data_IF_800398631472
#
_entry.id   IF_800398631472
#
_cell.length_a   1.000
_cell.length_b   1.000
_cell.length_c   1.000
_cell.angle_alpha   90.00
_cell.angle_beta   90.00
_cell.angle_gamma   90.00
#
_symmetry.space_group_name_H-M   'P 1'
#
loop_
_entity.id
_entity.type
_entity.pdbx_description
1 polymer ?
#
# COMPACT_ATOMS: atom_id res chain seq x y z
N UNK A 1 27.73 10.44 1.13
CA UNK A 1 28.33 10.19 -0.06
C UNK A 1 27.01 9.86 -0.97
N UNK A 2 26.46 10.64 -2.10
CA UNK A 2 24.59 10.55 -2.68
C UNK A 2 25.17 9.18 -3.72
N UNK A 3 23.93 8.98 -3.48
CA UNK A 3 23.63 7.72 -4.49
C UNK A 3 23.55 8.07 -5.64
N UNK A 4 24.57 7.53 -6.45
CA UNK A 4 24.18 7.74 -7.98
C UNK A 4 22.71 7.21 -9.01
N UNK A 5 22.27 7.67 -9.50
CA UNK A 5 21.14 6.90 -10.31
C UNK A 5 21.15 5.49 -10.45
N UNK A 6 22.05 4.38 -10.63
CA UNK A 6 21.80 3.58 -11.18
C UNK A 6 21.95 2.69 -9.55
N UNK A 7 22.67 3.44 -8.45
CA UNK A 7 22.68 2.79 -6.74
C UNK A 7 21.20 3.45 -6.39
N UNK A 8 20.75 3.95 -7.06
CA UNK A 8 19.12 4.66 -6.34
C UNK A 8 18.16 3.35 -6.85
N UNK A 9 18.07 3.40 -8.79
CA UNK A 9 17.17 2.10 -9.21
C UNK A 9 17.39 0.90 -8.48
N UNK A 10 18.56 0.66 -8.43
CA UNK A 10 18.63 -0.26 -7.58
C UNK A 10 18.39 -0.68 -6.26
N UNK A 11 18.52 0.12 -5.45
CA UNK A 11 17.86 0.22 -3.99
C UNK A 11 16.41 0.54 -4.31
N UNK A 12 15.49 1.19 -4.74
CA UNK A 12 14.37 1.13 -4.74
C UNK A 12 13.97 -0.26 -5.32
N UNK A 13 14.56 -1.22 -6.43
CA UNK A 13 13.69 -2.25 -7.00
C UNK A 13 14.32 -3.22 -5.54
N UNK A 14 15.22 -2.95 -4.75
CA UNK A 14 15.51 -4.06 -3.69
C UNK A 14 14.62 -3.50 -2.19
N UNK A 15 14.32 -2.53 -2.34
CA UNK A 15 13.40 -2.11 -1.04
C UNK A 15 12.74 -2.63 -1.46
N UNK A 16 11.55 -3.00 -2.23
CA UNK A 16 10.07 -3.63 -2.69
C UNK A 16 9.82 -4.57 -1.92
N UNK A 17 11.12 -5.42 -1.96
CA UNK A 17 11.34 -7.15 -1.11
C UNK A 17 10.99 -6.95 0.61
N UNK A 18 11.82 -6.09 0.97
CA UNK A 18 11.69 -5.64 2.70
C UNK A 18 9.57 -5.81 3.26
N UNK A 19 9.87 -6.57 4.28
CA UNK A 19 8.95 -6.21 4.90
C UNK A 19 8.79 -5.14 5.76
N UNK A 20 7.38 -4.55 6.21
CA UNK A 20 7.35 -3.18 7.01
C UNK A 20 8.01 -3.29 8.31
N UNK A 21 8.53 -4.43 9.04
CA UNK A 21 9.41 -4.14 9.94
C UNK A 21 10.73 -3.85 9.33
N UNK A 22 11.26 -4.29 8.81
CA UNK A 22 12.35 -4.39 7.97
C UNK A 22 12.65 -2.61 7.48
N UNK A 23 11.42 -2.16 7.25
CA UNK A 23 11.48 -1.19 6.54
C UNK A 23 11.27 0.00 7.92
N UNK A 24 10.54 -0.58 8.81
CA UNK A 24 10.74 0.75 10.03
C UNK A 24 11.64 0.77 10.68
N UNK A 25 12.44 -0.37 10.65
CA UNK A 25 13.55 -0.24 11.01
C UNK A 25 14.96 0.60 10.78
N UNK A 26 14.96 0.51 9.46
CA UNK A 26 15.76 1.46 8.34
C UNK A 26 15.42 2.92 8.66
N UNK A 27 13.66 3.11 8.36
CA UNK A 27 13.17 4.79 8.72
C UNK A 27 13.98 5.51 10.28
N UNK A 28 13.60 4.65 11.47
CA UNK A 28 14.30 4.51 12.81
C UNK A 28 15.81 5.22 12.49
N UNK A 29 16.50 4.19 12.24
CA UNK A 29 17.96 4.31 12.05
C UNK A 29 18.15 5.68 11.14
N UNK A 30 17.74 6.21 10.13
CA UNK A 30 17.95 7.38 9.92
C UNK A 30 17.08 8.43 10.14
N UNK A 31 16.42 8.24 11.31
CA UNK A 31 15.10 9.76 11.37
C UNK A 31 13.83 9.78 11.17
N UNK A 32 13.65 8.63 9.69
CA UNK A 32 12.56 8.85 9.16
C UNK A 32 11.08 8.63 10.10
N UNK A 33 10.02 9.10 9.37
CA UNK A 33 8.69 8.89 9.90
C UNK A 33 8.71 7.26 9.53
N UNK A 34 7.78 6.46 10.60
CA UNK A 34 7.92 5.28 10.39
C UNK A 34 5.87 4.94 10.39
N UNK A 35 4.91 5.92 9.91
CA UNK A 35 3.65 5.37 10.94
C UNK A 35 3.21 6.21 9.26
N UNK A 36 3.69 5.11 8.15
CA UNK A 36 3.09 5.36 6.55
C UNK A 36 3.01 3.93 5.82
N UNK A 37 1.92 4.08 5.06
CA UNK A 37 2.46 2.83 4.15
C UNK A 37 3.74 2.44 3.20
N UNK A 38 3.79 0.87 2.98
CA UNK A 38 4.83 0.41 2.55
C UNK A 38 5.93 1.47 1.51
N UNK A 39 4.79 1.52 0.13
CA UNK A 39 5.40 3.08 -0.22
C UNK A 39 6.20 3.95 -0.40
N UNK A 40 5.54 4.74 0.50
CA UNK A 40 5.72 5.70 1.19
C UNK A 40 6.96 5.77 2.05
N UNK A 41 7.29 4.80 3.07
CA UNK A 41 8.53 4.61 3.44
C UNK A 41 9.56 4.14 2.85
N UNK A 42 9.25 3.58 1.65
CA UNK A 42 10.08 3.24 0.12
C UNK A 42 10.93 4.52 -0.02
N UNK A 43 9.70 5.47 -0.27
CA UNK A 43 9.99 6.77 -1.30
C UNK A 43 10.93 7.73 -0.31
N UNK A 44 10.50 7.53 0.99
CA UNK A 44 11.02 8.25 2.15
C UNK A 44 12.56 8.13 2.21
N UNK A 45 12.80 6.72 2.61
CA UNK A 45 14.15 6.02 2.43
C UNK A 45 15.37 6.62 1.31
N UNK A 46 14.60 6.43 0.17
CA UNK A 46 15.57 6.31 -0.95
C UNK A 46 15.45 8.41 -1.46
N UNK A 47 14.37 9.04 -1.11
CA UNK A 47 14.80 10.18 -0.91
C UNK A 47 16.14 10.54 0.07
N UNK A 48 16.10 9.97 1.32
CA UNK A 48 16.58 10.45 2.35
C UNK A 48 18.29 10.12 1.93
N UNK A 49 18.60 8.62 1.44
CA UNK A 49 19.81 8.07 0.76
C UNK A 49 20.12 8.75 -0.24
N UNK A 50 19.34 9.40 -0.99
CA UNK A 50 19.83 10.38 -2.04
C UNK A 50 20.26 11.58 -2.23
N UNK A 51 19.28 12.26 -1.38
CA UNK A 51 19.06 13.94 -1.02
C UNK A 51 20.23 14.60 -0.27
N UNK A 52 19.99 13.64 0.94
CA UNK A 52 19.98 14.15 2.51
C UNK A 52 18.78 14.42 3.28
N UNK A 53 17.64 14.70 2.39
CA UNK A 53 16.59 15.55 2.94
C UNK A 53 15.37 14.93 3.57
N UNK A 54 15.05 14.97 4.59
CA UNK A 54 13.66 14.41 5.02
C UNK A 54 12.27 14.62 4.16
N UNK A 55 11.50 14.01 3.45
CA UNK A 55 10.02 14.19 2.92
C UNK A 55 9.14 14.86 3.64
N UNK A 56 8.44 16.42 3.75
CA UNK A 56 7.75 16.55 4.61
C UNK A 56 6.54 15.86 4.79
N UNK A 57 6.14 15.50 5.83
CA UNK A 57 4.84 14.13 6.12
C UNK A 57 3.71 15.15 5.67
N UNK A 58 3.11 14.63 4.83
CA UNK A 58 1.98 14.87 4.17
C UNK A 58 0.74 14.65 5.61
N UNK A 59 0.01 15.30 5.82
CA UNK A 59 -0.94 15.70 6.55
C UNK A 59 -2.19 15.65 6.02
N UNK A 60 -2.88 14.55 6.41
CA UNK A 60 -4.77 14.35 5.66
C UNK A 60 -5.01 15.57 6.70
N UNK A 61 -5.82 16.27 5.92
CA UNK A 61 -6.93 17.57 6.52
C UNK A 61 -7.99 16.97 7.45
N UNK A 62 -7.94 18.05 8.50
CA UNK A 62 -8.65 18.23 9.61
C UNK A 62 -10.31 17.94 8.74
N UNK A 63 -10.43 18.02 8.19
CA UNK A 63 -12.23 18.04 7.51
C UNK A 63 -12.41 16.84 7.35
N UNK A 64 -11.25 15.90 6.93
CA UNK A 64 -11.28 14.40 6.73
C UNK A 64 -10.89 13.58 7.70
N UNK A 65 -11.08 14.00 9.25
CA UNK A 65 -10.75 13.16 10.67
C UNK A 65 -11.84 13.44 11.33
N UNK A 66 -12.39 12.81 11.39
CA UNK A 66 -13.73 12.12 12.62
C UNK A 66 -12.99 13.22 13.86
N UNK A 67 -14.29 13.27 14.58
CA UNK A 67 -14.41 14.32 16.16
C UNK A 67 -14.52 13.42 16.50
N UNK A 68 -15.38 12.39 16.28
CA UNK A 68 -16.29 11.21 17.45
C UNK A 68 -15.87 9.55 16.85
N UNK A 69 -16.45 8.69 17.77
CA UNK A 69 -16.75 7.33 17.30
C UNK A 69 -18.05 7.23 15.77
N UNK A 70 -17.55 6.12 15.07
CA UNK A 70 -18.64 5.84 13.93
C UNK A 70 -20.20 5.57 14.88
N UNK A 71 -21.00 6.32 14.65
CA UNK A 71 -22.10 5.74 15.08
C UNK A 71 -23.19 5.01 14.00
N UNK A 72 -23.73 3.97 14.46
CA UNK A 72 -24.47 3.50 14.03
C UNK A 72 -25.97 3.69 13.80
N UNK A 73 -27.17 3.35 13.09
CA UNK A 73 -26.96 2.97 12.03
C UNK A 73 -25.95 3.70 10.90
N UNK A 74 -25.37 3.47 9.83
CA UNK A 74 -24.84 4.11 8.76
C UNK A 74 -26.13 4.35 7.79
N UNK A 75 -25.70 5.51 7.51
CA UNK A 75 -26.66 5.75 5.99
C UNK A 75 -25.78 6.34 5.21
N UNK A 76 -26.23 5.83 3.49
CA UNK A 76 -25.76 6.09 2.17
C UNK A 76 -25.00 7.69 2.69
N UNK A 77 -25.59 8.78 3.11
CA UNK A 77 -25.23 9.78 2.62
C UNK A 77 -23.88 9.98 4.15
N UNK A 78 -23.41 8.95 5.23
CA UNK A 78 -22.46 9.40 6.11
C UNK A 78 -21.28 9.10 5.60
N UNK A 79 -20.80 10.17 6.10
CA UNK A 79 -19.14 10.48 5.11
C UNK A 79 -18.46 9.76 6.18
N UNK A 80 -17.50 9.13 5.16
CA UNK A 80 -16.36 8.17 5.83
C UNK A 80 -15.18 9.50 6.04
N UNK A 81 -14.88 9.21 7.04
CA UNK A 81 -14.09 9.81 7.80
C UNK A 81 -12.60 8.88 8.22
N UNK A 82 -11.29 9.48 8.62
CA UNK A 82 -10.33 8.78 8.53
C UNK A 82 -10.47 8.96 10.67
N UNK A 83 -10.32 7.50 10.80
CA UNK A 83 -10.72 7.41 12.73
C UNK A 83 -12.01 6.89 13.21
N UNK A 84 -13.15 7.02 12.24
CA UNK A 84 -14.80 6.73 12.18
C UNK A 84 -14.83 5.40 11.54
N UNK A 85 -13.98 5.61 10.15
CA UNK A 85 -13.90 4.32 8.81
C UNK A 85 -13.49 3.36 9.94
N UNK A 86 -14.33 2.18 9.65
CA UNK A 86 -14.19 0.42 10.13
C UNK A 86 -14.13 -0.10 8.87
N UNK A 87 -13.30 -1.50 9.09
CA UNK A 87 -13.57 -2.76 8.37
C UNK A 87 -14.04 -3.57 9.08
N UNK A 88 -15.35 -3.37 9.82
CA UNK A 88 -15.95 -4.25 10.61
C UNK A 88 -17.32 -5.01 9.85
N UNK A 89 -17.54 -6.37 10.83
CA UNK A 89 -19.35 -6.64 9.92
C UNK A 89 -19.79 -5.56 10.06
N UNK A 90 -20.55 -4.48 10.57
CA UNK A 90 -21.74 -4.10 10.56
C UNK A 90 -21.47 -2.96 9.21
N UNK A 91 -20.25 -2.25 9.60
CA UNK A 91 -19.72 -1.77 7.96
C UNK A 91 -20.21 -2.23 6.76
N UNK A 92 -19.75 -3.27 6.46
CA UNK A 92 -19.57 -4.82 5.52
C UNK A 92 -21.12 -5.09 5.48
N UNK A 93 -21.89 -5.40 6.48
CA UNK A 93 -23.47 -5.61 6.09
C UNK A 93 -24.37 -4.69 5.64
N UNK A 94 -23.62 -3.57 5.76
CA UNK A 94 -24.60 -2.10 5.37
C UNK A 94 -23.81 -1.49 3.91
N UNK A 95 -22.37 -1.90 3.54
CA UNK A 95 -22.16 -2.11 2.46
C UNK A 95 -22.50 -2.89 1.17
N UNK A 96 -22.76 -4.06 1.62
CA UNK A 96 -23.81 -5.23 1.35
C UNK A 96 -25.27 -4.55 0.65
N UNK A 97 -26.06 -3.82 1.16
CA UNK A 97 -26.88 -3.69 1.45
C UNK A 97 -27.49 -2.45 -0.17
N UNK A 98 -26.22 -1.81 -0.07
CA UNK A 98 -25.81 -0.76 -1.21
C UNK A 98 -25.03 -1.30 -2.42
N UNK A 99 -24.78 -2.06 -2.30
CA UNK A 99 -23.69 -3.23 -3.59
C UNK A 99 -24.78 -4.17 -3.80
N UNK A 100 -24.55 -4.91 -2.66
CA UNK A 100 -24.98 -6.23 -3.31
C UNK A 100 -24.19 -7.21 -2.39
N UNK A 101 -24.55 -8.84 -2.36
CA UNK A 101 -23.60 -9.56 -1.76
C UNK A 101 -22.29 -9.98 -1.92
N UNK A 102 -21.67 -9.92 -3.25
CA UNK A 102 -21.06 -9.73 -3.75
C UNK A 102 -19.52 -8.76 -3.17
N UNK A 103 -20.16 -7.78 -2.39
CA UNK A 103 -19.27 -6.80 -2.12
C UNK A 103 -18.10 -7.40 -1.16
N UNK A 104 -16.62 -6.86 -1.39
CA UNK A 104 -16.04 -7.29 -0.74
C UNK A 104 -14.58 -6.02 -0.34
N UNK A 105 -13.94 -6.35 0.16
CA UNK A 105 -13.61 -4.82 0.52
C UNK A 105 -12.28 -4.94 -0.48
N UNK A 106 -11.75 -4.09 -1.03
CA UNK A 106 -10.37 -3.88 -1.85
C UNK A 106 -9.47 -3.05 -1.97
N UNK A 107 -7.89 -3.23 -2.14
CA UNK A 107 -7.22 -2.48 -1.74
C UNK A 107 -7.40 -1.52 -2.80
N UNK A 108 -7.54 -1.36 -4.12
CA UNK A 108 -8.14 -0.36 -4.62
C UNK A 108 -9.46 1.06 -3.88
N UNK A 109 -10.37 0.17 -3.65
CA UNK A 109 -11.41 0.88 -2.79
C UNK A 109 -10.81 1.32 -1.48
N UNK A 110 -10.18 1.34 -0.82
CA UNK A 110 -9.50 1.50 0.34
C UNK A 110 -8.74 2.74 0.11
N UNK A 111 -7.60 2.54 -0.81
CA UNK A 111 -7.14 3.36 -1.48
C UNK A 111 -7.51 4.60 -2.13
N UNK A 112 -8.87 4.77 -2.92
CA UNK A 112 -9.66 6.09 -3.17
C UNK A 112 -10.47 6.25 -1.77
N UNK A 113 -10.76 6.13 -0.90
CA UNK A 113 -11.13 6.14 0.29
C UNK A 113 -9.85 7.21 1.33
N UNK A 114 -8.17 6.71 0.93
CA UNK A 114 -7.13 7.26 1.71
C UNK A 114 -7.07 8.70 0.60
N UNK A 115 -7.08 8.52 -0.56
CA UNK A 115 -6.96 9.53 -1.56
C UNK A 115 -7.59 10.58 -1.01
N UNK A 116 -9.21 10.45 -0.98
CA UNK A 116 -10.07 12.18 -0.80
C UNK A 116 -9.95 12.42 0.54
N UNK A 117 -9.19 11.21 1.60
CA UNK A 117 -8.47 12.01 3.02
C UNK A 117 -7.33 12.81 2.52
N UNK A 118 -6.57 12.51 2.19
CA UNK A 118 -5.49 13.27 1.48
C UNK A 118 -6.06 14.51 1.12
N UNK A 119 -7.20 14.80 -0.11
CA UNK A 119 -7.04 15.72 -0.81
C UNK A 119 -8.34 16.71 0.14
N UNK A 120 -8.76 16.56 1.15
CA UNK A 120 -9.47 17.13 1.88
C UNK A 120 -11.38 16.86 1.53
N UNK A 121 -11.64 16.24 1.03
CA UNK A 121 -12.61 15.68 0.04
C UNK A 121 -13.66 14.48 0.62
N UNK A 122 -13.37 14.29 1.97
CA UNK A 122 -13.98 12.10 2.19
C UNK A 122 -15.13 12.32 1.70
N UNK A 123 -15.23 11.05 1.48
CA UNK A 123 -16.28 10.41 0.52
C UNK A 123 -17.67 10.18 1.52
N UNK A 124 -18.82 9.94 0.73
CA UNK A 124 -19.80 9.31 1.74
C UNK A 124 -20.20 7.98 1.29
N UNK A 125 -20.69 6.76 1.91
CA UNK A 125 -20.89 5.17 1.72
C UNK A 125 -21.40 5.19 0.61
N UNK A 126 -22.59 6.35 -0.30
CA UNK A 126 -22.89 6.34 -1.68
C UNK A 126 -21.80 6.26 -2.75
N UNK A 127 -21.32 7.35 -2.69
CA UNK A 127 -20.03 7.70 -3.71
C UNK A 127 -19.07 6.61 -3.31
N UNK A 128 -18.35 5.84 -2.08
CA UNK A 128 -18.21 4.79 -2.34
C UNK A 128 -18.68 3.53 -3.26
N UNK A 129 -19.78 2.96 -2.79
CA UNK A 129 -20.69 2.05 -3.69
C UNK A 129 -20.82 2.38 -4.96
N UNK A 130 -21.32 3.45 -5.39
CA UNK A 130 -20.73 4.24 -6.93
C UNK A 130 -19.40 3.93 -7.61
N UNK A 131 -18.08 4.21 -6.70
CA UNK A 131 -17.24 4.15 -7.50
C UNK A 131 -16.62 2.50 -7.18
N UNK A 132 -17.17 1.72 -6.14
CA UNK A 132 -17.15 0.31 -6.03
C UNK A 132 -17.63 -0.19 -7.21
N UNK A 133 -18.62 -0.23 -7.77
CA UNK A 133 -19.66 -0.37 -8.81
C UNK A 133 -18.61 -0.77 -9.71
N UNK A 134 -18.31 0.46 -10.11
CA UNK A 134 -17.73 1.08 -11.34
C UNK A 134 -16.76 0.38 -11.74
N UNK A 135 -15.71 0.22 -10.66
CA UNK A 135 -14.38 -0.90 -10.52
C UNK A 135 -14.69 -2.40 -10.48
N UNK A 136 -15.50 -2.59 -9.99
CA UNK A 136 -16.11 -3.90 -10.21
C UNK A 136 -16.42 -4.22 -11.80
N UNK A 137 -17.27 -3.31 -11.95
CA UNK A 137 -17.40 -4.15 -13.57
C UNK A 137 -16.25 -3.54 -14.71
N UNK A 138 -15.47 -2.84 -14.43
CA UNK A 138 -14.12 -2.55 -15.69
C UNK A 138 -13.45 -4.07 -14.87
N UNK A 139 -13.16 -4.57 -13.72
CA UNK A 139 -12.55 -5.69 -13.78
C UNK A 139 -13.24 -6.88 -14.29
N UNK A 140 -14.00 -7.25 -14.57
CA UNK A 140 -15.13 -8.00 -15.54
C UNK A 140 -14.36 -8.30 -16.69
N UNK A 141 -13.73 -7.50 -17.17
CA UNK A 141 -13.36 -7.01 -18.53
C UNK A 141 -11.22 -6.75 -18.49
N UNK A 142 -11.19 -6.22 -17.51
CA UNK A 142 -9.92 -5.80 -17.45
C UNK A 142 -9.40 -6.11 -16.24
N UNK A 143 -7.96 -6.85 -16.15
CA UNK A 143 -7.00 -7.36 -15.04
C UNK A 143 -6.83 -6.08 -14.22
N UNK A 144 -6.93 -5.81 -12.99
CA UNK A 144 -6.35 -4.35 -12.29
C UNK A 144 -4.52 -4.62 -12.02
N UNK A 145 -4.20 -3.67 -12.93
CA UNK A 145 -2.58 -4.12 -12.50
C UNK A 145 -1.86 -3.91 -11.34
N UNK A 146 -1.38 -4.78 -10.97
CA UNK A 146 -0.21 -4.79 -9.50
C UNK A 146 0.12 -4.24 -9.55
N UNK A 147 0.13 -3.89 -7.88
CA UNK A 147 1.13 -2.76 -7.02
C UNK A 147 2.69 -3.09 -7.37
N UNK A 148 3.60 -1.92 -6.59
CA UNK A 148 5.18 -2.29 -7.00
C UNK A 148 5.37 -2.89 -5.62
N UNK A 149 4.68 -2.57 -4.61
CA UNK A 149 5.08 -2.86 -3.39
C UNK A 149 4.53 -4.03 -3.22
N UNK A 150 3.57 -4.73 -3.90
CA UNK A 150 3.23 -6.17 -3.88
C UNK A 150 3.96 -6.96 -4.73
N UNK A 151 5.48 -6.70 -4.15
CA UNK A 151 6.65 -7.94 -4.56
C UNK A 151 6.65 -9.32 -5.22
N UNK A 152 6.24 -9.68 -3.57
CA UNK A 152 5.68 -11.33 -3.31
C UNK A 152 4.64 -11.27 -4.77
N UNK A 153 3.70 -10.88 -4.75
CA UNK A 153 2.80 -11.47 -5.58
C UNK A 153 3.05 -11.14 -7.55
N UNK A 154 3.49 -9.73 -7.62
CA UNK A 154 4.76 -9.94 -8.98
C UNK A 154 5.54 -11.00 -8.75
N UNK A 155 6.55 -11.35 -8.00
CA UNK A 155 7.25 -11.86 -8.36
C UNK A 155 6.41 -13.62 -9.00
N UNK A 156 5.40 -13.90 -8.34
CA UNK A 156 4.92 -15.45 -8.23
C UNK A 156 4.19 -14.82 -9.50
N UNK A 157 3.55 -14.28 -9.78
CA UNK A 157 3.10 -14.03 -11.37
C UNK A 157 4.21 -14.12 -12.63
N UNK A 158 5.14 -13.56 -12.36
CA UNK A 158 6.34 -13.29 -13.77
C UNK A 158 7.10 -14.67 -13.44
N UNK A 159 7.07 -15.61 -11.67
CA UNK A 159 8.04 -16.82 -11.81
C UNK A 159 7.24 -17.40 -12.66
N UNK A 160 5.60 -17.60 -12.53
CA UNK A 160 4.54 -18.84 -13.15
C UNK A 160 4.29 -18.84 -14.83
N UNK A 161 4.52 -17.65 -14.68
CA UNK A 161 4.50 -17.16 -16.42
C UNK A 161 5.95 -17.88 -17.07
N UNK A 162 7.18 -17.81 -16.43
CA UNK A 162 8.21 -18.18 -17.25
C UNK A 162 8.90 -19.57 -16.67
N UNK A 163 8.03 -20.54 -15.73
CA UNK A 163 8.18 -21.74 -15.50
C UNK A 163 6.68 -22.26 -15.06
N UNK A 164 5.87 -22.45 -16.55
CA UNK A 164 4.61 -22.81 -16.36
C UNK A 164 3.95 -24.00 -15.26
N UNK A 165 5.06 -25.30 -15.25
CA UNK A 165 4.92 -26.24 -14.76
C UNK A 165 5.62 -26.59 -13.19
N UNK A 166 5.94 -25.39 -13.03
CA UNK A 166 6.44 -25.35 -11.37
C UNK A 166 5.26 -25.35 -10.19
N UNK A 167 5.72 -25.93 -9.05
CA UNK A 167 4.65 -25.85 -8.27
C UNK A 167 4.42 -24.89 -7.44
N UNK A 168 3.39 -24.45 -6.51
CA UNK A 168 3.68 -23.05 -5.63
C UNK A 168 4.59 -23.33 -5.08
N UNK A 169 5.08 -24.31 -3.72
CA UNK A 169 5.97 -24.88 -3.08
C UNK A 169 7.40 -24.23 -3.61
N UNK A 170 7.60 -25.19 -4.81
CA UNK A 170 8.72 -24.56 -5.47
C UNK A 170 9.35 -23.23 -6.00
N UNK A 171 8.26 -21.96 -6.40
CA UNK A 171 7.61 -20.89 -6.37
C UNK A 171 8.21 -19.85 -5.21
N UNK A 172 7.33 -20.64 -3.86
CA UNK A 172 7.63 -19.75 -2.37
C UNK A 172 9.15 -20.40 -2.49
N UNK A 173 9.91 -21.03 -2.81
CA UNK A 173 11.48 -21.61 -2.43
C UNK A 173 12.23 -20.28 -3.66
N UNK A 174 11.60 -20.38 -4.83
CA UNK A 174 12.50 -19.60 -5.25
C UNK A 174 11.97 -18.00 -4.51
N UNK A 175 11.37 -17.25 -4.02
CA UNK A 175 11.10 -16.09 -3.73
C UNK A 175 11.69 -15.90 -2.67
N UNK A 176 11.73 -16.74 -1.62
CA UNK A 176 12.66 -16.45 -0.58
C UNK A 176 13.96 -16.38 -0.89
N UNK A 177 14.57 -17.25 -1.78
CA UNK A 177 16.37 -16.53 -2.39
C UNK A 177 16.18 -15.32 -2.88
N UNK A 178 15.30 -15.21 -3.79
CA UNK A 178 15.39 -13.95 -4.00
C UNK A 178 15.30 -12.92 -3.44
N UNK A 179 14.13 -13.05 -2.35
CA UNK A 179 13.94 -12.20 -1.36
C UNK A 179 15.34 -11.97 -0.58
N UNK A 180 16.03 -12.86 0.01
CA UNK A 180 17.35 -13.02 0.67
C UNK A 180 17.92 -12.03 0.13
N UNK A 181 18.35 -12.35 -1.50
CA UNK A 181 19.14 -11.24 -2.29
C UNK A 181 19.24 -10.33 -2.47
N UNK A 182 17.84 -9.80 -2.00
CA UNK A 182 17.41 -8.44 -2.04
C UNK A 182 18.05 -7.69 -0.62
N UNK A 183 17.28 -8.29 0.53
CA UNK A 183 17.47 -7.59 1.73
C UNK A 183 18.91 -7.50 1.89
N UNK A 184 20.14 -8.48 1.51
CA UNK A 184 21.22 -8.27 1.54
C UNK A 184 22.01 -7.33 0.45
N UNK A 185 21.60 -6.60 -0.50
CA UNK A 185 21.74 -5.67 -1.28
C UNK A 185 21.56 -4.26 -0.54
N UNK A 186 20.33 -4.61 -0.25
CA UNK A 186 20.24 -3.23 0.88
C UNK A 186 20.84 -3.37 2.19
N UNK A 187 21.20 -3.93 2.39
CA UNK A 187 22.86 -4.25 3.76
C UNK A 187 23.66 -3.56 3.32
N UNK A 188 24.23 -4.17 2.59
CA UNK A 188 24.98 -3.89 1.32
C UNK A 188 25.40 -2.07 0.99
N UNK A 189 24.06 -1.40 0.38
CA UNK A 189 24.26 -0.24 0.36
C UNK A 189 24.18 0.82 1.48
N UNK A 190 23.17 0.20 2.50
CA UNK A 190 23.03 0.90 3.75
C UNK A 190 24.46 0.42 4.89
N UNK A 191 25.04 -0.02 4.54
CA UNK A 191 26.93 -0.46 5.05
C UNK A 191 27.33 1.11 4.45
N UNK A 192 27.21 1.71 3.35
CA UNK A 192 27.94 2.77 2.68
C UNK A 192 27.63 4.14 3.55
N UNK A 193 26.75 4.34 4.19
CA UNK A 193 26.44 5.20 4.96
C UNK A 193 26.41 5.37 6.59
N UNK A 194 26.64 3.93 6.92
CA UNK A 194 27.12 3.84 8.56
C UNK A 194 28.78 4.18 8.79
#
# INVERSE_FOLDING_TARGET
MLLNIDQQKSLFSALLYLNMRELKKICLHFGLATQSEKIKLIESIELYLATGKIAPQQQIPAVSKAKARIVYPLSPQTVILKGSFKNDLKTRIFLKTLIGNHFHYTAYGIDWIKDHWMQGTPPTYAQFATYWQTEYLARQTTKAPMKDEWAYLNFLDRYQKQHPTTSKVQAIAAWKIEREKNVNKVAQILHLFT
#
